data_IF_031089278342
#
_entry.id   IF_031089278342
#
_cell.length_a   1.000
_cell.length_b   1.000
_cell.length_c   1.000
_cell.angle_alpha   90.00
_cell.angle_beta   90.00
_cell.angle_gamma   90.00
#
_symmetry.space_group_name_H-M   'P 1'
#
loop_
_entity.id
_entity.type
_entity.pdbx_description
1 polymer ?
#
# COMPACT_ATOMS: atom_id res chain seq x y z
N UNK A 1 -15.22 -22.60 -12.60
CA UNK A 1 -13.42 -21.87 -12.80
C UNK A 1 -13.50 -20.81 -13.49
N UNK A 2 -13.76 -20.87 -14.78
CA UNK A 2 -13.48 -19.72 -15.50
C UNK A 2 -13.30 -18.49 -15.21
N UNK A 3 -14.40 -17.92 -14.41
CA UNK A 3 -14.19 -16.71 -13.78
C UNK A 3 -13.45 -16.86 -12.89
N UNK A 4 -12.77 -17.27 -11.79
CA UNK A 4 -11.81 -17.27 -11.10
C UNK A 4 -10.74 -16.81 -11.95
N UNK A 5 -10.49 -17.53 -12.96
CA UNK A 5 -9.24 -17.73 -13.86
C UNK A 5 -9.41 -16.28 -14.35
N UNK A 6 -10.35 -15.99 -14.96
CA UNK A 6 -10.71 -14.86 -15.87
C UNK A 6 -10.08 -13.36 -14.36
N UNK A 7 -11.15 -13.69 -13.04
CA UNK A 7 -10.52 -12.74 -11.98
C UNK A 7 -8.76 -12.50 -11.86
N UNK A 8 -8.67 -14.04 -12.05
CA UNK A 8 -6.88 -14.15 -11.05
C UNK A 8 -6.38 -13.36 -12.25
N UNK A 9 -6.10 -13.47 -13.84
CA UNK A 9 -5.45 -12.94 -14.92
C UNK A 9 -5.59 -11.62 -15.27
N UNK A 10 -6.51 -11.11 -14.66
CA UNK A 10 -6.67 -9.83 -14.47
C UNK A 10 -6.43 -8.63 -13.32
N UNK A 11 -6.12 -9.40 -12.24
CA UNK A 11 -5.56 -9.05 -11.07
C UNK A 11 -3.80 -9.42 -11.43
N UNK A 12 -3.63 -10.31 -12.16
CA UNK A 12 -2.01 -10.48 -11.71
C UNK A 12 -0.97 -9.62 -13.24
N UNK A 13 -2.49 -9.67 -13.78
CA UNK A 13 -1.69 -8.66 -14.99
C UNK A 13 -1.61 -7.02 -14.69
N UNK A 14 -3.05 -6.62 -14.42
CA UNK A 14 -2.46 -5.68 -13.85
C UNK A 14 -1.92 -5.31 -12.65
N UNK A 15 -1.73 -5.98 -12.13
CA UNK A 15 -0.59 -5.48 -10.75
C UNK A 15 1.14 -5.93 -11.33
N UNK A 16 1.10 -6.58 -12.12
CA UNK A 16 2.39 -6.08 -12.56
C UNK A 16 2.88 -5.35 -13.34
N UNK A 17 1.86 -4.99 -14.31
CA UNK A 17 2.19 -3.71 -15.26
C UNK A 17 2.52 -2.37 -14.62
N UNK A 18 1.63 -2.27 -13.50
CA UNK A 18 1.91 -1.03 -12.49
C UNK A 18 2.97 -0.90 -12.17
N UNK A 19 3.44 -2.63 -11.63
CA UNK A 19 4.97 -1.94 -11.60
C UNK A 19 6.15 -2.08 -12.12
N UNK A 20 5.79 -2.50 -13.64
CA UNK A 20 7.16 -2.56 -14.51
C UNK A 20 7.37 -1.25 -15.64
N UNK A 21 6.17 -0.05 -14.72
CA UNK A 21 6.05 1.03 -14.87
C UNK A 21 6.34 2.36 -13.71
N UNK A 22 6.67 1.77 -12.82
CA UNK A 22 6.95 1.97 -11.75
C UNK A 22 8.21 2.73 -11.20
N UNK A 23 8.46 4.13 -12.21
CA UNK A 23 9.57 4.75 -11.31
C UNK A 23 9.56 4.95 -9.48
N UNK A 24 10.43 4.94 -9.03
CA UNK A 24 10.38 4.47 -7.97
C UNK A 24 9.60 6.04 -6.75
N UNK A 25 9.26 5.56 -5.84
CA UNK A 25 8.68 7.03 -4.97
C UNK A 25 9.56 7.52 -4.03
N UNK A 26 9.66 8.78 -3.90
CA UNK A 26 10.67 9.82 -3.22
C UNK A 26 10.53 9.80 -1.81
N UNK A 27 9.19 9.67 -1.81
CA UNK A 27 8.92 9.73 -0.16
C UNK A 27 9.30 8.28 0.27
N UNK A 28 8.56 6.89 -0.36
CA UNK A 28 9.67 5.87 0.03
C UNK A 28 11.14 5.72 0.49
N UNK A 29 11.60 6.15 -0.51
CA UNK A 29 12.86 6.53 -0.26
C UNK A 29 13.48 7.20 1.00
N UNK A 30 13.15 8.80 0.83
CA UNK A 30 13.57 9.37 2.54
C UNK A 30 13.06 8.48 3.52
N UNK A 31 11.87 8.35 3.65
CA UNK A 31 11.08 6.91 4.46
C UNK A 31 12.66 6.16 4.98
N UNK A 32 12.97 5.22 3.91
CA UNK A 32 13.58 3.98 3.80
C UNK A 32 14.90 4.33 4.72
N UNK A 33 15.76 5.69 4.12
CA UNK A 33 16.90 6.07 4.92
C UNK A 33 16.48 6.30 6.50
N UNK A 34 15.48 7.37 6.54
CA UNK A 34 15.24 7.64 7.39
C UNK A 34 14.91 6.32 8.92
N UNK A 35 14.39 5.32 8.19
CA UNK A 35 14.41 4.37 9.13
C UNK A 35 15.77 3.28 9.01
N UNK A 36 16.57 3.45 8.27
CA UNK A 36 18.10 2.81 8.41
C UNK A 36 18.67 3.64 9.61
N UNK A 37 18.74 5.33 9.82
CA UNK A 37 19.02 5.90 10.53
C UNK A 37 18.72 6.29 12.05
N UNK A 38 17.61 5.67 12.27
CA UNK A 38 16.71 5.24 13.54
C UNK A 38 17.59 4.11 14.16
N UNK A 39 18.63 3.88 15.21
CA UNK A 39 19.15 3.15 16.02
C UNK A 39 18.07 2.32 16.73
N UNK A 40 17.42 1.43 16.67
CA UNK A 40 16.75 0.81 18.13
C UNK A 40 17.47 0.38 18.95
N UNK A 41 17.98 1.10 19.53
CA UNK A 41 18.57 1.09 21.26
C UNK A 41 17.50 0.41 21.76
N UNK A 42 18.03 -0.79 22.31
CA UNK A 42 17.50 -1.85 23.28
C UNK A 42 17.67 -1.08 24.85
N UNK A 43 16.74 -0.29 24.76
CA UNK A 43 16.37 0.47 25.89
C UNK A 43 15.76 -0.38 27.16
N UNK A 44 16.51 -1.13 27.83
CA UNK A 44 15.72 -1.88 29.01
C UNK A 44 14.91 -1.03 29.81
N UNK A 45 13.88 -1.64 30.30
CA UNK A 45 12.70 -0.13 30.66
C UNK A 45 12.80 0.70 31.19
N UNK A 46 12.15 1.77 31.26
CA UNK A 46 11.78 2.61 32.04
C UNK A 46 10.19 3.32 32.09
N UNK A 47 9.34 3.19 32.73
CA UNK A 47 7.63 3.38 32.83
C UNK A 47 7.97 5.06 33.09
N UNK A 48 7.18 6.22 31.80
CA UNK A 48 6.16 7.12 32.48
C UNK A 48 6.45 8.32 31.83
N UNK A 49 5.24 8.95 31.56
CA UNK A 49 5.21 10.14 31.45
C UNK A 49 5.51 11.14 29.85
N UNK A 50 5.14 12.12 29.20
CA UNK A 50 4.01 12.48 29.30
C UNK A 50 2.54 12.76 28.14
N UNK A 51 1.75 13.24 27.93
CA UNK A 51 0.61 13.64 26.58
C UNK A 51 1.02 15.23 26.64
N UNK A 52 1.44 15.85 25.68
CA UNK A 52 2.05 16.99 25.55
C UNK A 52 1.27 17.60 23.90
N UNK A 53 0.31 19.08 24.34
CA UNK A 53 -1.28 18.93 23.04
C UNK A 53 -0.81 19.76 22.10
N UNK A 54 -1.11 19.39 20.63
CA UNK A 54 -2.25 20.47 19.37
C UNK A 54 -1.23 21.63 19.10
N UNK A 55 -1.14 21.79 18.00
CA UNK A 55 -1.61 22.95 16.95
C UNK A 55 -2.08 22.90 15.61
N UNK A 56 -2.69 23.56 15.02
CA UNK A 56 -3.00 23.37 13.23
C UNK A 56 -2.64 24.33 12.84
N UNK A 57 -2.34 24.56 11.45
CA UNK A 57 -3.20 25.68 10.62
C UNK A 57 -3.74 24.77 9.28
N UNK A 58 -4.77 25.94 9.01
CA UNK A 58 -5.50 25.24 7.35
C UNK A 58 -4.60 26.35 6.98
N UNK A 59 -4.77 25.39 5.39
CA UNK A 59 -5.34 26.48 4.30
C UNK A 59 -4.80 25.50 2.95
N UNK A 60 -5.47 24.87 2.15
CA UNK A 60 -5.64 25.49 0.72
C UNK A 60 -5.24 24.70 -0.25
N UNK A 61 -5.63 24.04 -1.42
CA UNK A 61 -5.07 22.83 -2.37
C UNK A 61 -3.38 22.31 -2.47
N UNK A 62 -4.09 21.15 -2.21
CA UNK A 62 -2.92 20.12 -2.61
C UNK A 62 -3.44 18.81 -1.64
N UNK A 63 -3.53 18.19 -2.52
CA UNK A 63 -3.59 16.70 -1.85
C UNK A 63 -3.02 16.31 -0.82
N UNK A 64 -3.63 16.48 0.79
CA UNK A 64 -3.19 16.00 1.85
C UNK A 64 -2.67 15.01 2.24
N UNK A 65 -1.21 15.11 2.68
CA UNK A 65 0.19 14.96 3.07
C UNK A 65 -0.33 14.63 4.30
N UNK A 66 -1.01 13.72 4.59
CA UNK A 66 -1.67 13.04 6.15
C UNK A 66 0.00 12.08 6.07
N UNK A 67 0.63 12.85 7.35
CA UNK A 67 1.68 11.73 7.96
C UNK A 67 1.38 10.43 8.58
N UNK A 68 0.81 9.68 7.71
CA UNK A 68 0.26 8.12 7.68
C UNK A 68 1.76 7.81 7.00
N UNK A 69 2.62 6.45 7.25
CA UNK A 69 3.73 5.86 6.90
C UNK A 69 3.39 4.75 5.98
N UNK A 70 2.39 5.31 5.03
CA UNK A 70 2.18 4.70 3.85
C UNK A 70 2.10 5.57 2.52
N UNK A 71 3.11 5.16 1.44
CA UNK A 71 3.36 5.59 0.24
C UNK A 71 1.87 4.91 -0.30
N UNK A 72 1.07 6.08 -0.72
CA UNK A 72 -0.07 6.14 -1.38
C UNK A 72 0.20 5.54 -2.88
N UNK A 73 1.65 6.44 -3.46
CA UNK A 73 1.68 6.14 -4.59
C UNK A 73 2.04 5.18 -5.19
N UNK A 74 1.93 3.93 -4.97
CA UNK A 74 2.19 2.30 -4.88
C UNK A 74 0.87 2.18 -4.63
N UNK A 75 -0.07 1.23 -5.87
CA UNK A 75 -1.09 0.81 -5.59
C UNK A 75 -1.05 -0.93 -5.38
N UNK A 76 -1.57 -1.17 -4.34
CA UNK A 76 -1.54 -2.46 -3.29
C UNK A 76 -2.46 -3.44 -3.55
N UNK A 77 -2.35 -4.70 -3.12
CA UNK A 77 -3.60 -5.75 -3.73
C UNK A 77 -4.64 -5.45 -3.57
N UNK A 78 -5.37 -4.99 -2.89
CA UNK A 78 -6.96 -4.47 -2.31
C UNK A 78 -7.20 -3.52 -3.94
N UNK A 79 -6.60 -2.65 -4.02
CA UNK A 79 -6.66 -1.65 -5.80
C UNK A 79 -6.64 -2.92 -6.84
N UNK A 80 -5.67 -3.78 -6.72
CA UNK A 80 -6.35 -4.57 -8.16
C UNK A 80 -7.33 -5.37 -8.10
N UNK A 81 -7.65 -5.87 -6.28
CA UNK A 81 -8.71 -6.75 -6.41
C UNK A 81 -10.05 -5.90 -6.79
N UNK A 82 -10.03 -5.06 -6.33
CA UNK A 82 -11.07 -4.34 -6.62
C UNK A 82 -11.19 -3.99 -8.59
N UNK A 83 -10.42 -3.41 -9.04
CA UNK A 83 -10.23 -3.66 -10.11
C UNK A 83 -10.73 -4.73 -11.12
N UNK A 84 -10.30 -5.56 -10.38
CA UNK A 84 -10.32 -7.29 -11.28
C UNK A 84 -11.99 -7.51 -11.28
N UNK A 85 -12.95 -7.06 -10.03
CA UNK A 85 -14.10 -7.78 -10.14
C UNK A 85 -14.82 -7.30 -11.13
N UNK A 86 -14.41 -6.44 -12.18
CA UNK A 86 -15.05 -5.96 -13.31
C UNK A 86 -14.98 -7.01 -14.43
N UNK A 87 -13.61 -7.86 -14.50
CA UNK A 87 -13.38 -8.77 -15.30
C UNK A 87 -14.58 -9.99 -15.30
N UNK A 88 -15.13 -10.10 -14.23
CA UNK A 88 -16.00 -11.28 -13.94
C UNK A 88 -17.37 -10.98 -14.86
N UNK A 89 -17.75 -11.87 -15.11
CA UNK A 89 -19.24 -11.63 -16.27
C UNK A 89 -20.20 -10.93 -15.42
N UNK A 90 -20.44 -11.45 -14.05
CA UNK A 90 -21.44 -10.94 -13.07
C UNK A 90 -20.59 -10.28 -11.95
N UNK A 91 -20.02 -9.03 -12.15
CA UNK A 91 -19.40 -8.09 -10.67
C UNK A 91 -19.99 -8.23 -9.46
N UNK A 92 -21.07 -8.39 -9.44
CA UNK A 92 -21.70 -8.08 -7.81
C UNK A 92 -21.89 -9.61 -7.31
N UNK A 93 -22.13 -10.75 -8.45
CA UNK A 93 -22.00 -12.24 -7.73
C UNK A 93 -21.21 -12.84 -7.71
N UNK A 94 -19.88 -12.78 -8.78
CA UNK A 94 -19.23 -13.82 -9.02
C UNK A 94 -17.99 -12.61 -8.80
N UNK A 95 -17.70 -11.37 -9.57
CA UNK A 95 -16.80 -10.34 -8.90
C UNK A 95 -17.14 -10.08 -7.18
N UNK A 96 -17.53 -9.70 -6.55
CA UNK A 96 -17.93 -9.68 -4.96
C UNK A 96 -17.25 -10.74 -4.37
N UNK A 97 -17.41 -11.93 -5.03
CA UNK A 97 -16.84 -13.23 -4.11
C UNK A 97 -15.49 -12.88 -3.23
N UNK A 98 -14.44 -12.39 -4.42
CA UNK A 98 -12.82 -12.48 -4.22
C UNK A 98 -13.09 -11.36 -3.14
N UNK A 99 -12.07 -11.86 -1.72
CA UNK A 99 -12.20 -10.89 -0.78
C UNK A 99 -10.42 -10.70 -0.33
N UNK A 100 -9.84 -10.23 0.27
CA UNK A 100 -8.69 -10.30 0.71
C UNK A 100 -8.39 -9.29 2.11
N UNK A 101 -7.80 -10.53 3.03
CA UNK A 101 -7.26 -10.58 4.58
C UNK A 101 -5.67 -10.07 4.62
N UNK A 102 -5.86 -9.44 5.88
CA UNK A 102 -4.10 -9.19 6.04
C UNK A 102 -3.64 -8.00 6.03
N UNK A 103 -2.35 -7.37 6.06
CA UNK A 103 -2.20 -6.28 5.80
C UNK A 103 -2.26 -5.52 4.27
N UNK A 104 -2.50 -4.53 4.11
CA UNK A 104 -2.23 -4.26 2.50
C UNK A 104 -0.52 -4.16 2.10
N UNK A 105 -0.71 -5.49 1.20
CA UNK A 105 0.47 -5.69 0.42
C UNK A 105 0.90 -5.10 -0.71
N UNK A 106 2.31 -5.41 -1.86
CA UNK A 106 2.24 -4.79 -3.39
C UNK A 106 3.78 -6.01 -3.35
N UNK A 107 3.68 -6.08 -4.86
CA UNK A 107 4.63 -6.90 -5.34
C UNK A 107 5.87 -6.02 -5.90
N UNK A 108 6.85 -6.77 -5.22
CA UNK A 108 8.59 -6.14 -6.02
C UNK A 108 9.37 -7.40 -6.80
N UNK A 109 9.62 -6.57 -7.58
CA UNK A 109 10.91 -7.33 -8.99
C UNK A 109 12.04 -7.70 -7.51
N UNK A 110 12.28 -8.93 -7.15
CA UNK A 110 13.33 -9.14 -6.68
C UNK A 110 14.89 -8.65 -7.78
N UNK A 111 15.99 -7.75 -7.13
CA UNK A 111 16.96 -7.21 -7.93
C UNK A 111 17.96 -8.47 -7.81
N UNK A 112 18.03 -9.55 -8.89
CA UNK A 112 19.20 -9.88 -8.86
C UNK A 112 20.54 -9.12 -8.68
N UNK A 113 21.52 -9.75 -7.81
CA UNK A 113 23.11 -9.31 -6.94
C UNK A 113 23.52 -10.12 -8.08
#
# INVERSE_FOLDING_TARGET
>A
DREIDRFTKALLKAFLDERSTSLGCKQCSILAEEFKSMSVNERKGNTKKGRGRKKKPESEDGVLKTSTGYCFTHKRAGYFVSRARKACRLPFMIGAAPVCYGVPTGIRKKISV
#
